data_IF_097018640183
#
_entry.id   IF_097018640183
#
_cell.length_a   1.000
_cell.length_b   1.000
_cell.length_c   1.000
_cell.angle_alpha   90.00
_cell.angle_beta   90.00
_cell.angle_gamma   90.00
#
_symmetry.space_group_name_H-M   'P 1'
#
loop_
_entity.id
_entity.type
_entity.pdbx_description
1 polymer ?
#
# COMPACT_ATOMS: atom_id res chain seq x y z
N UNK A 1 -63.64 -18.18 34.20
CA UNK A 1 -63.34 -19.11 33.00
C UNK A 1 -61.45 -18.40 32.43
N UNK A 2 -60.59 -19.53 32.71
CA UNK A 2 -59.12 -19.34 32.75
C UNK A 2 -59.27 -19.85 31.09
N UNK A 3 -59.10 -18.81 30.46
CA UNK A 3 -58.21 -19.01 28.90
C UNK A 3 -56.93 -19.86 29.01
N UNK A 4 -56.78 -20.77 28.55
CA UNK A 4 -55.37 -21.75 28.85
C UNK A 4 -55.13 -21.28 27.26
N UNK A 5 -54.52 -20.23 26.50
CA UNK A 5 -53.79 -20.60 25.75
C UNK A 5 -52.70 -22.00 25.67
N UNK A 6 -53.33 -22.87 24.47
CA UNK A 6 -52.33 -24.13 24.35
C UNK A 6 -51.26 -23.57 23.23
N UNK A 7 -50.19 -23.78 24.20
CA UNK A 7 -49.04 -24.17 23.07
C UNK A 7 -48.88 -24.59 21.72
N UNK A 8 -49.14 -24.11 20.88
CA UNK A 8 -49.69 -25.10 19.89
C UNK A 8 -47.94 -25.69 19.53
N UNK A 9 -47.79 -26.85 19.72
CA UNK A 9 -45.93 -27.69 19.18
C UNK A 9 -46.18 -27.12 18.01
N UNK A 10 -44.67 -26.81 17.50
CA UNK A 10 -44.64 -26.77 15.68
C UNK A 10 -44.98 -27.85 14.93
N UNK A 11 -45.27 -27.83 14.28
CA UNK A 11 -45.69 -29.17 12.96
C UNK A 11 -44.24 -29.72 12.41
N UNK A 12 -44.10 -30.91 13.14
CA UNK A 12 -42.51 -31.25 11.58
C UNK A 12 -42.32 -30.38 10.23
N UNK A 13 -43.20 -30.04 9.53
CA UNK A 13 -42.99 -29.19 8.63
C UNK A 13 -42.78 -27.63 8.92
N UNK A 14 -43.51 -27.05 9.54
CA UNK A 14 -42.86 -25.37 9.95
C UNK A 14 -41.69 -26.25 10.47
N UNK A 15 -41.47 -26.75 11.36
CA UNK A 15 -40.01 -27.00 11.62
C UNK A 15 -39.11 -27.02 10.59
N UNK A 16 -39.21 -28.11 9.26
CA UNK A 16 -38.01 -28.33 8.51
C UNK A 16 -38.29 -26.70 7.47
N UNK A 17 -39.28 -26.42 7.25
CA UNK A 17 -39.54 -25.17 6.28
C UNK A 17 -38.64 -23.97 7.33
N UNK A 18 -38.42 -23.56 8.89
CA UNK A 18 -37.93 -22.88 9.85
C UNK A 18 -36.39 -22.82 9.20
N UNK A 19 -35.78 -24.15 9.02
CA UNK A 19 -34.63 -24.87 8.80
C UNK A 19 -33.80 -24.43 7.44
N UNK A 20 -35.19 -24.81 6.56
CA UNK A 20 -34.61 -24.26 5.23
C UNK A 20 -34.50 -22.70 5.12
N UNK A 21 -35.32 -22.06 5.76
CA UNK A 21 -35.41 -20.81 5.50
C UNK A 21 -34.01 -20.24 6.38
N UNK A 22 -33.81 -20.94 7.35
CA UNK A 22 -32.81 -20.22 8.48
C UNK A 22 -31.32 -20.65 7.54
N UNK A 23 -30.89 -21.91 6.83
CA UNK A 23 -29.94 -22.28 6.06
C UNK A 23 -29.95 -21.33 4.83
N UNK A 24 -30.53 -21.00 4.35
CA UNK A 24 -30.51 -20.14 3.11
C UNK A 24 -30.29 -18.83 3.42
N UNK A 25 -30.66 -18.27 3.94
CA UNK A 25 -30.04 -17.06 4.93
C UNK A 25 -28.87 -17.02 5.72
N UNK A 26 -28.57 -17.98 6.48
CA UNK A 26 -26.85 -18.11 6.28
C UNK A 26 -26.35 -18.10 5.64
N UNK A 27 -26.77 -18.88 4.79
CA UNK A 27 -25.73 -18.92 3.23
C UNK A 27 -25.36 -18.05 2.35
N UNK A 28 -26.22 -16.99 2.64
CA UNK A 28 -26.35 -16.13 1.84
C UNK A 28 -25.47 -14.77 2.37
N UNK A 29 -26.05 -14.91 3.52
CA UNK A 29 -25.21 -13.98 4.85
C UNK A 29 -23.35 -14.26 4.96
N UNK A 30 -23.03 -15.36 4.73
CA UNK A 30 -21.76 -16.32 4.68
C UNK A 30 -21.21 -15.95 3.52
N UNK A 31 -21.85 -15.58 2.15
CA UNK A 31 -21.78 -15.27 1.00
C UNK A 31 -21.37 -14.22 0.47
N UNK A 32 -22.29 -13.09 1.32
CA UNK A 32 -22.16 -11.73 0.95
C UNK A 32 -20.79 -10.99 1.73
N UNK A 33 -20.74 -11.60 3.20
CA UNK A 33 -19.51 -11.57 4.03
C UNK A 33 -18.10 -12.03 3.66
N UNK A 34 -18.45 -12.75 2.91
CA UNK A 34 -16.64 -13.41 2.18
C UNK A 34 -16.57 -12.50 0.86
N UNK A 35 -17.63 -12.12 0.19
CA UNK A 35 -17.80 -11.19 -0.88
C UNK A 35 -16.97 -9.64 -0.34
N UNK A 36 -17.96 -9.17 0.76
CA UNK A 36 -17.44 -7.70 1.32
C UNK A 36 -16.11 -7.66 1.64
N UNK A 37 -15.49 -9.00 2.30
CA UNK A 37 -13.96 -8.99 2.91
C UNK A 37 -13.12 -9.16 1.98
N UNK A 38 -13.60 -10.08 0.57
CA UNK A 38 -12.62 -10.04 -0.45
C UNK A 38 -12.51 -8.72 -0.92
N UNK A 39 -13.86 -7.39 -1.64
CA UNK A 39 -13.54 -6.48 -1.97
C UNK A 39 -12.80 -5.65 -1.11
N UNK A 40 -12.98 -5.35 0.16
CA UNK A 40 -12.13 -4.44 1.41
C UNK A 40 -10.80 -4.74 1.55
N UNK A 41 -10.34 -6.06 1.22
CA UNK A 41 -8.70 -6.50 1.28
C UNK A 41 -7.84 -5.44 -0.20
N UNK A 42 -9.16 -5.95 -1.52
CA UNK A 42 -8.28 -5.31 -2.75
C UNK A 42 -8.46 -4.12 -2.65
N UNK A 43 -9.45 -3.04 -1.77
CA UNK A 43 -9.54 -1.90 -2.30
C UNK A 43 -8.77 -1.26 -0.96
N UNK A 44 -8.26 -2.25 0.13
CA UNK A 44 -7.46 -1.44 1.14
C UNK A 44 -6.12 -1.41 0.34
N UNK A 45 -5.38 -2.41 -0.05
CA UNK A 45 -4.26 -2.53 -0.69
C UNK A 45 -3.98 -1.75 -1.53
N UNK A 46 -4.88 -1.36 -2.38
CA UNK A 46 -4.76 -0.52 -3.81
C UNK A 46 -4.58 1.08 -2.89
N UNK A 47 -6.18 1.55 -2.18
CA UNK A 47 -5.87 2.56 -1.40
C UNK A 47 -3.75 3.13 -1.10
N UNK A 48 -3.43 2.15 -0.44
CA UNK A 48 -2.35 2.27 0.79
C UNK A 48 -0.95 2.04 -0.44
N UNK A 49 -1.00 1.61 -1.34
CA UNK A 49 -0.33 1.79 -3.20
C UNK A 49 -0.19 3.35 -3.85
N UNK A 50 -1.40 3.69 -3.43
CA UNK A 50 -2.49 4.80 -4.26
C UNK A 50 -1.44 6.08 -3.14
N UNK A 51 -1.54 6.11 -2.07
CA UNK A 51 -0.81 6.76 -0.66
C UNK A 51 0.33 6.60 -0.55
N UNK A 52 1.39 5.78 -1.07
CA UNK A 52 2.99 5.77 -0.92
C UNK A 52 3.47 5.63 -2.63
N UNK A 53 2.48 5.46 -3.38
CA UNK A 53 2.80 6.32 -4.44
C UNK A 53 2.89 8.26 -4.60
N UNK A 54 2.07 8.58 -4.19
CA UNK A 54 1.78 10.14 -3.69
C UNK A 54 2.95 10.66 -3.36
N UNK A 55 2.98 9.78 -2.55
CA UNK A 55 4.58 10.78 -0.89
C UNK A 55 5.51 10.58 -2.25
N UNK A 56 5.62 9.19 -3.03
CA UNK A 56 7.02 8.80 -3.51
C UNK A 56 6.93 10.13 -4.46
N UNK A 57 5.68 10.33 -5.10
CA UNK A 57 6.03 11.72 -6.46
C UNK A 57 6.01 12.47 -5.93
N UNK A 58 5.64 13.55 -4.63
CA UNK A 58 5.63 14.74 -4.20
C UNK A 58 7.03 14.25 -3.44
N UNK A 59 7.63 13.79 -3.09
CA UNK A 59 9.55 13.14 -2.53
C UNK A 59 10.03 13.85 -3.56
N UNK A 60 9.89 13.08 -4.81
CA UNK A 60 10.92 12.67 -5.36
C UNK A 60 10.81 14.33 -6.49
N UNK A 61 9.73 14.81 -6.57
CA UNK A 61 9.63 16.24 -6.79
C UNK A 61 10.16 17.22 -6.10
N UNK A 62 10.30 17.37 -4.53
CA UNK A 62 10.43 18.50 -4.09
C UNK A 62 12.11 18.06 -3.95
N UNK A 63 12.59 16.77 -4.41
CA UNK A 63 14.27 16.83 -4.36
C UNK A 63 14.67 17.35 -5.61
N UNK A 64 13.96 16.61 -6.53
CA UNK A 64 14.42 17.29 -8.24
C UNK A 64 14.52 19.11 -8.18
N UNK A 65 13.61 19.52 -7.31
CA UNK A 65 13.05 20.50 -7.03
C UNK A 65 14.64 21.40 -6.25
N UNK A 66 15.18 20.96 -5.71
CA UNK A 66 16.05 21.27 -4.87
C UNK A 66 17.49 20.73 -5.47
N UNK A 67 17.44 20.01 -6.55
CA UNK A 67 18.55 19.42 -6.83
C UNK A 67 19.69 20.91 -7.20
N UNK A 68 21.06 20.27 -7.15
CA UNK A 68 22.00 21.37 -7.38
C UNK A 68 22.82 20.89 -8.17
N UNK A 69 23.33 21.55 -8.99
CA UNK A 69 24.65 21.40 -9.98
C UNK A 69 26.02 21.33 -9.09
N UNK A 70 26.58 20.48 -8.81
CA UNK A 70 27.76 20.67 -8.23
C UNK A 70 29.07 20.34 -9.47
N UNK A 71 30.23 21.26 -8.95
CA UNK A 71 30.85 21.76 -9.91
C UNK A 71 31.81 20.70 -10.16
N UNK A 72 31.86 20.38 -11.53
CA UNK A 72 32.67 19.12 -11.99
C UNK A 72 34.24 19.70 -11.93
N UNK A 73 35.01 19.33 -10.22
CA UNK A 73 36.37 19.66 -10.47
C UNK A 73 37.16 18.62 -11.05
N UNK A 74 38.11 19.30 -11.84
CA UNK A 74 38.91 18.29 -12.37
C UNK A 74 39.28 16.70 -11.50
N UNK A 75 39.28 15.79 -11.91
CA UNK A 75 39.69 14.53 -11.47
C UNK A 75 38.55 13.72 -10.99
N UNK A 76 37.01 14.39 -10.77
CA UNK A 76 36.13 13.95 -10.15
C UNK A 76 34.95 14.26 -11.94
N UNK A 77 35.09 12.48 -12.11
CA UNK A 77 33.90 11.91 -12.92
C UNK A 77 32.53 12.00 -12.77
N UNK A 78 32.27 12.35 -11.66
CA UNK A 78 30.83 12.00 -10.99
C UNK A 78 29.85 13.25 -12.28
N UNK A 79 28.83 12.12 -12.73
CA UNK A 79 28.01 12.48 -13.50
C UNK A 79 26.55 13.21 -12.09
N UNK A 80 26.57 14.68 -12.74
CA UNK A 80 25.33 15.31 -12.50
C UNK A 80 23.90 14.67 -12.25
N UNK A 81 23.94 13.85 -13.02
CA UNK A 81 22.41 12.86 -13.02
C UNK A 81 22.95 11.57 -13.75
N UNK A 82 23.04 10.34 -12.41
CA UNK A 82 22.84 9.38 -13.11
C UNK A 82 22.07 8.19 -12.74
N UNK A 83 21.70 8.01 -14.18
CA UNK A 83 20.16 7.08 -14.48
C UNK A 83 20.33 5.71 -14.89
N UNK A 84 19.95 5.01 -14.31
CA UNK A 84 19.83 3.38 -15.07
C UNK A 84 18.51 3.60 -14.83
N UNK A 85 17.88 2.12 -15.28
CA UNK A 85 16.49 1.38 -15.42
C UNK A 85 15.56 1.42 -13.31
N UNK A 86 17.21 1.08 -13.14
CA UNK A 86 16.55 0.30 -11.65
C UNK A 86 17.31 1.54 -10.39
N UNK A 87 17.98 2.95 -10.84
CA UNK A 87 18.41 3.25 -9.81
C UNK A 87 18.48 5.51 -10.66
N UNK A 88 18.22 5.99 -9.79
CA UNK A 88 18.33 7.63 -10.40
C UNK A 88 19.47 8.33 -9.07
N UNK A 89 20.40 8.45 -9.18
CA UNK A 89 21.16 9.48 -8.49
C UNK A 89 21.56 11.17 -8.81
N UNK A 90 21.33 11.99 -7.90
CA UNK A 90 21.58 13.20 -8.12
C UNK A 90 21.77 13.75 -6.83
N UNK A 91 22.74 15.21 -7.37
CA UNK A 91 23.04 16.02 -5.58
C UNK A 91 21.93 17.10 -5.49
N UNK A 92 21.25 16.90 -4.04
CA UNK A 92 20.37 17.88 -3.26
C UNK A 92 21.10 18.52 -2.26
N UNK A 93 20.54 19.81 -2.49
CA UNK A 93 21.35 20.79 -0.50
C UNK A 93 20.35 20.04 0.38
N UNK A 94 21.30 20.04 1.42
CA UNK A 94 20.65 19.32 2.48
C UNK A 94 20.93 20.76 3.51
N UNK A 95 19.96 21.62 4.28
CA UNK A 95 20.07 22.35 4.88
C UNK A 95 20.51 21.91 6.03
N UNK A 96 20.42 20.46 6.38
CA UNK A 96 21.23 19.46 8.08
C UNK A 96 21.97 20.23 8.22
N UNK A 97 22.96 19.72 7.17
CA UNK A 97 24.18 19.42 6.72
C UNK A 97 24.99 20.06 6.09
N UNK A 98 24.27 21.30 5.68
CA UNK A 98 24.49 23.08 5.49
C UNK A 98 25.58 22.65 3.57
N UNK A 99 25.35 21.00 2.85
CA UNK A 99 26.15 20.58 2.02
C UNK A 99 25.30 19.89 0.96
N UNK A 100 26.08 19.67 -0.06
CA UNK A 100 25.31 18.99 -1.50
C UNK A 100 25.45 17.15 -1.05
N UNK A 101 24.20 16.69 -0.70
CA UNK A 101 23.88 15.18 -0.75
C UNK A 101 24.00 14.50 -1.98
N UNK A 102 24.39 13.86 -1.83
CA UNK A 102 23.66 12.46 -3.56
C UNK A 102 22.37 12.11 -2.99
N UNK A 103 21.49 12.48 -3.29
CA UNK A 103 19.93 11.58 -3.04
C UNK A 103 20.16 10.33 -4.04
N UNK A 104 19.73 9.20 -3.45
CA UNK A 104 19.77 8.14 -4.34
C UNK A 104 18.14 7.69 -4.38
N UNK A 105 17.33 7.14 -5.29
CA UNK A 105 16.74 6.15 -5.90
C UNK A 105 17.16 5.33 -6.35
N UNK A 106 16.67 3.50 -5.41
CA UNK A 106 17.14 2.36 -6.29
C UNK A 106 14.93 1.67 -6.37
N UNK A 107 15.13 0.95 -7.32
CA UNK A 107 14.09 -0.23 -7.42
C UNK A 107 14.76 -1.60 -7.46
N UNK A 108 13.41 -1.76 -6.49
CA UNK A 108 14.24 -3.91 -6.56
C UNK A 108 13.16 -4.65 -7.04
N UNK A 109 13.22 -5.24 -8.12
CA UNK A 109 12.32 -5.94 -8.91
C UNK A 109 12.20 -7.08 -7.98
N UNK A 110 10.55 -7.84 -7.92
CA UNK A 110 10.44 -8.92 -7.61
C UNK A 110 9.02 -9.68 -8.01
N UNK A 111 8.86 -10.66 -7.89
CA UNK A 111 7.84 -11.80 -8.56
C UNK A 111 6.17 -11.14 -8.52
N UNK A 112 6.57 -10.45 -7.54
CA UNK A 112 4.50 -9.65 -8.02
C UNK A 112 4.68 -7.67 -7.93
N UNK A 113 5.98 -7.54 -8.23
CA UNK A 113 5.75 -5.99 -8.78
C UNK A 113 7.25 -5.27 -8.17
N UNK A 114 7.35 -4.88 -7.04
CA UNK A 114 8.50 -4.58 -6.81
C UNK A 114 8.92 -3.70 -5.56
N UNK A 115 9.91 -3.06 -5.10
CA UNK A 115 10.53 -1.89 -4.30
C UNK A 115 11.08 -0.78 -4.46
N UNK A 116 10.59 0.20 -3.84
CA UNK A 116 11.44 1.64 -4.24
C UNK A 116 11.56 1.99 -3.19
N UNK A 117 13.11 2.34 -3.02
CA UNK A 117 14.24 2.79 -2.02
C UNK A 117 14.26 4.36 -2.13
N UNK A 118 14.67 5.22 -1.13
CA UNK A 118 15.61 6.30 -1.29
C UNK A 118 16.72 6.24 -0.18
N UNK A 119 17.70 6.75 -0.78
CA UNK A 119 18.74 7.54 0.46
C UNK A 119 19.33 8.48 0.16
N UNK A 120 19.53 9.46 1.63
CA UNK A 120 20.25 10.94 0.96
C UNK A 120 21.53 10.92 1.73
N UNK A 121 22.44 11.07 1.43
CA UNK A 121 24.01 11.19 1.63
C UNK A 121 24.23 9.47 2.35
N UNK A 122 24.72 9.53 3.77
CA UNK A 122 25.29 8.34 4.70
C UNK A 122 24.01 8.27 5.40
N UNK A 123 22.72 8.60 5.26
CA UNK A 123 21.56 8.16 5.66
C UNK A 123 20.97 6.77 5.71
N UNK A 124 20.69 6.09 6.66
CA UNK A 124 19.67 4.56 6.41
C UNK A 124 18.83 5.12 5.17
N UNK A 125 18.95 3.89 3.96
CA UNK A 125 18.25 3.46 2.87
C UNK A 125 16.26 3.46 3.41
N UNK A 126 15.85 4.31 3.04
CA UNK A 126 13.84 3.94 3.77
C UNK A 126 13.24 3.55 2.69
N UNK A 127 12.34 3.16 3.08
CA UNK A 127 11.69 1.90 1.97
C UNK A 127 10.51 3.18 1.97
N UNK A 128 10.20 3.42 0.30
CA UNK A 128 9.14 4.19 -0.36
C UNK A 128 8.17 3.67 -0.38
N UNK A 129 8.09 2.58 -1.54
CA UNK A 129 6.71 1.77 -1.86
C UNK A 129 7.55 0.50 -1.50
N UNK A 130 6.23 -0.76 -0.31
CA UNK A 130 7.47 -2.14 -0.55
C UNK A 130 5.74 -3.07 -0.85
N UNK A 131 6.49 -3.64 -1.65
CA UNK A 131 5.76 -4.94 -2.00
C UNK A 131 5.39 -6.03 -0.73
N UNK A 132 3.86 -6.15 -0.98
CA UNK A 132 3.34 -7.01 -0.52
C UNK A 132 2.93 -8.28 -1.01
#
# INVERSE_FOLDING_TARGET
MKIYKRPGAFTLVEILVVCGIASVFLATAVMLFTNFRRGFSRSEGTAILMQEGALFVARLRNDLNNAILVPVVAGNNESQLNSTPDHLSFSVYSSREAKALPVIYRYQPSESGGSLFRREGNDSERVLIKER
#
